data_IF_135374562106
#
_entry.id   IF_135374562106
#
_cell.length_a   1.000
_cell.length_b   1.000
_cell.length_c   1.000
_cell.angle_alpha   90.00
_cell.angle_beta   90.00
_cell.angle_gamma   90.00
#
_symmetry.space_group_name_H-M   'P 1'
#
loop_
_entity.id
_entity.type
_entity.pdbx_description
1 polymer ?
#
# COMPACT_ATOMS: atom_id res chain seq x y z
N UNK A 1 28.41 31.74 -12.08
CA UNK A 1 27.57 32.37 -13.69
C UNK A 1 25.99 31.84 -13.26
N UNK A 2 25.41 32.80 -13.37
CA UNK A 2 23.51 33.21 -13.35
C UNK A 2 23.14 32.86 -14.71
N UNK A 3 22.41 31.53 -14.42
CA UNK A 3 21.24 31.03 -15.31
C UNK A 3 20.00 31.70 -14.66
N UNK A 4 19.31 32.73 -15.43
CA UNK A 4 18.00 33.32 -15.00
C UNK A 4 17.07 31.85 -15.68
N UNK A 5 16.57 31.63 -14.79
CA UNK A 5 14.82 30.95 -14.84
C UNK A 5 13.92 31.88 -15.42
N UNK A 6 13.18 31.96 -16.52
CA UNK A 6 12.77 32.13 -17.08
C UNK A 6 10.67 32.41 -16.01
N UNK A 7 10.55 34.22 -15.76
CA UNK A 7 9.12 33.52 -15.27
C UNK A 7 8.14 33.12 -16.31
N UNK A 8 7.09 32.32 -15.97
CA UNK A 8 5.89 32.44 -16.54
C UNK A 8 5.06 33.54 -16.50
N UNK A 9 4.51 33.29 -17.77
CA UNK A 9 4.21 35.60 -17.90
C UNK A 9 2.18 34.84 -17.85
N UNK A 10 1.23 34.74 -17.17
CA UNK A 10 0.32 34.57 -17.05
C UNK A 10 -1.10 35.64 -18.32
N UNK A 11 -1.23 35.42 -19.75
CA UNK A 11 -1.41 36.66 -20.26
C UNK A 11 -2.90 36.13 -20.53
N UNK A 12 -3.98 36.92 -20.41
CA UNK A 12 -5.34 36.89 -20.39
C UNK A 12 -5.92 38.11 -21.45
N UNK A 13 -6.51 37.31 -22.17
CA UNK A 13 -7.01 38.18 -22.85
C UNK A 13 -8.44 37.32 -23.62
N UNK A 14 -9.78 37.33 -24.01
CA UNK A 14 -10.68 38.68 -24.47
C UNK A 14 -10.60 38.44 -26.14
N UNK A 15 -12.11 38.70 -26.03
CA UNK A 15 -12.20 37.67 -27.51
C UNK A 15 -12.28 38.74 -28.72
N UNK A 16 -12.10 38.31 -29.90
CA UNK A 16 -12.63 38.73 -30.84
C UNK A 16 -13.94 38.10 -31.63
N UNK A 17 -14.78 38.39 -32.38
CA UNK A 17 -16.26 37.69 -33.22
C UNK A 17 -15.71 38.10 -34.94
N UNK A 18 -15.75 37.68 -35.92
CA UNK A 18 -15.20 38.05 -37.41
C UNK A 18 -16.35 37.29 -38.15
N UNK A 19 -17.00 37.62 -38.89
CA UNK A 19 -18.20 36.87 -39.65
C UNK A 19 -17.64 36.39 -41.11
N UNK A 20 -18.28 35.67 -41.34
CA UNK A 20 -19.04 34.94 -42.92
C UNK A 20 -19.00 36.27 -44.02
N UNK A 21 -18.58 35.72 -44.63
CA UNK A 21 -18.37 36.39 -46.11
C UNK A 21 -18.64 35.16 -47.09
N UNK A 22 -19.37 34.83 -47.84
CA UNK A 22 -19.85 33.99 -48.99
C UNK A 22 -19.61 34.68 -50.39
N UNK A 23 -18.35 33.81 -51.38
CA UNK A 23 -19.25 33.57 -52.86
C UNK A 23 -18.47 33.05 -53.42
N UNK A 24 -19.02 32.98 -54.64
CA UNK A 24 -18.71 31.14 -54.98
C UNK A 24 -18.03 31.75 -56.77
N UNK A 25 -17.31 30.65 -57.37
CA UNK A 25 -17.09 29.58 -59.00
C UNK A 25 -16.10 30.46 -59.90
N UNK A 26 -15.13 30.06 -59.62
CA UNK A 26 -14.29 29.73 -61.21
C UNK A 26 -14.04 30.52 -62.55
N UNK A 27 -12.98 30.53 -62.95
CA UNK A 27 -12.09 29.06 -63.24
C UNK A 27 -10.50 29.74 -63.90
N UNK A 28 -9.88 29.48 -63.56
CA UNK A 28 -8.24 29.79 -64.45
C UNK A 28 -7.70 31.18 -65.36
N UNK A 29 -6.49 31.04 -65.17
CA UNK A 29 -5.07 30.78 -65.82
C UNK A 29 -3.94 30.87 -65.09
N UNK A 30 -2.88 29.82 -65.49
CA UNK A 30 -1.73 29.58 -65.60
C UNK A 30 -0.45 30.37 -64.23
N UNK A 31 -0.44 29.10 -64.33
CA UNK A 31 0.29 29.26 -62.34
C UNK A 31 1.75 28.48 -63.20
N UNK A 32 2.59 28.93 -63.13
CA UNK A 32 3.74 28.53 -62.62
C UNK A 32 4.59 28.02 -61.16
N UNK A 33 4.39 26.90 -61.00
CA UNK A 33 5.05 26.38 -59.63
C UNK A 33 6.10 26.33 -59.32
N UNK A 34 6.65 27.56 -58.61
CA UNK A 34 7.76 28.03 -57.35
C UNK A 34 7.20 27.28 -56.59
N UNK A 35 7.54 25.86 -55.52
CA UNK A 35 7.43 25.10 -54.86
C UNK A 35 8.26 26.12 -53.63
N UNK A 36 7.06 26.66 -52.61
CA UNK A 36 7.71 27.20 -51.72
C UNK A 36 7.84 26.36 -50.61
N UNK A 37 8.75 26.19 -49.94
CA UNK A 37 8.21 24.60 -48.62
C UNK A 37 8.17 25.88 -47.70
N UNK A 38 6.79 25.67 -47.27
CA UNK A 38 6.44 26.35 -45.73
C UNK A 38 6.44 25.28 -44.65
N UNK A 39 7.47 25.51 -43.87
CA UNK A 39 7.94 25.00 -42.63
C UNK A 39 7.41 25.23 -41.61
N UNK A 40 5.90 24.73 -41.37
CA UNK A 40 4.74 24.51 -40.19
C UNK A 40 5.54 24.20 -39.28
N UNK A 41 6.31 25.11 -38.08
CA UNK A 41 6.55 24.64 -37.16
C UNK A 41 5.33 24.08 -36.52
N UNK A 42 4.91 22.73 -36.06
CA UNK A 42 4.39 21.96 -34.92
C UNK A 42 5.06 22.81 -33.38
N UNK A 43 4.28 23.56 -33.03
CA UNK A 43 4.29 24.00 -31.61
C UNK A 43 3.38 22.41 -30.74
N UNK A 44 4.16 21.57 -30.83
CA UNK A 44 3.25 20.43 -29.79
C UNK A 44 3.70 21.36 -28.57
N UNK A 45 2.20 21.40 -28.08
CA UNK A 45 2.37 22.05 -26.58
C UNK A 45 2.01 20.72 -25.92
N UNK A 46 3.42 20.67 -25.21
CA UNK A 46 2.93 19.44 -24.49
C UNK A 46 2.76 20.33 -23.16
N UNK A 47 1.44 19.99 -22.87
CA UNK A 47 0.99 20.40 -21.28
C UNK A 47 2.06 19.41 -20.35
N UNK A 48 3.06 20.11 -19.49
CA UNK A 48 2.81 19.85 -18.90
C UNK A 48 2.22 19.50 -17.26
N UNK A 49 1.17 18.55 -17.57
CA UNK A 49 0.89 18.14 -16.05
C UNK A 49 1.88 18.26 -14.78
N UNK A 50 2.17 19.07 -14.09
CA UNK A 50 3.01 18.75 -12.87
C UNK A 50 3.21 17.14 -11.83
N UNK A 51 4.09 16.40 -11.99
CA UNK A 51 3.94 15.55 -11.34
C UNK A 51 4.67 15.75 -9.62
N UNK A 52 3.36 16.09 -9.31
CA UNK A 52 3.77 16.21 -7.73
C UNK A 52 4.27 14.89 -7.68
N UNK A 53 5.18 14.97 -6.30
CA UNK A 53 6.15 13.71 -5.31
C UNK A 53 7.43 14.17 -5.27
N UNK A 54 7.35 14.45 -3.64
CA UNK A 54 8.76 14.67 -3.57
C UNK A 54 9.69 13.26 -2.66
N UNK A 55 8.85 12.95 -3.24
CA UNK A 55 9.90 10.98 -3.18
C UNK A 55 10.23 10.75 -4.99
N UNK A 56 9.39 11.04 -5.60
CA UNK A 56 9.88 11.05 -7.08
C UNK A 56 11.26 11.80 -7.54
N UNK A 57 12.10 11.29 -7.92
CA UNK A 57 13.15 12.20 -8.39
C UNK A 57 13.16 12.84 -9.99
N UNK A 58 12.01 12.29 -10.34
CA UNK A 58 11.19 13.05 -11.72
C UNK A 58 10.50 14.16 -11.77
N UNK A 59 9.92 13.92 -10.40
CA UNK A 59 9.07 15.07 -10.17
C UNK A 59 9.47 16.55 -9.94
N UNK A 60 9.01 17.11 -10.25
CA UNK A 60 8.80 18.79 -10.45
C UNK A 60 9.79 19.42 -8.87
N UNK A 61 9.10 18.71 -7.82
CA UNK A 61 9.58 19.17 -6.45
C UNK A 61 10.38 17.77 -5.92
N UNK A 62 10.78 17.30 -6.20
CA UNK A 62 11.65 16.36 -5.76
C UNK A 62 13.03 16.84 -4.70
N UNK A 63 12.79 16.08 -3.57
CA UNK A 63 13.41 16.56 -2.62
C UNK A 63 13.94 15.18 -1.71
N UNK A 64 15.71 15.42 -2.33
CA UNK A 64 16.13 14.09 -1.36
C UNK A 64 16.41 13.81 0.07
N UNK A 65 16.01 15.13 1.01
CA UNK A 65 15.78 14.60 2.29
C UNK A 65 14.43 14.37 2.79
N UNK A 66 13.56 14.59 1.76
CA UNK A 66 11.89 14.04 2.00
C UNK A 66 12.07 12.32 2.70
N UNK A 67 11.21 12.16 3.64
CA UNK A 67 11.50 10.75 4.32
C UNK A 67 9.63 10.05 3.22
N UNK A 68 10.53 9.05 2.93
CA UNK A 68 9.90 8.34 1.82
C UNK A 68 8.52 7.72 2.74
N UNK A 69 8.69 7.71 3.93
CA UNK A 69 7.91 7.39 5.06
C UNK A 69 6.89 8.58 5.84
N UNK A 70 6.80 9.54 5.50
CA UNK A 70 6.06 10.68 5.77
C UNK A 70 5.32 11.36 4.63
N UNK A 71 4.33 11.97 5.15
CA UNK A 71 3.12 12.62 3.95
C UNK A 71 4.40 13.94 3.75
N UNK A 72 4.04 14.46 2.02
CA UNK A 72 5.27 15.12 1.75
C UNK A 72 4.41 16.50 1.96
N UNK A 73 4.92 17.11 3.23
CA UNK A 73 4.23 18.44 3.81
C UNK A 73 5.75 19.62 3.31
N UNK A 74 4.87 20.22 2.32
CA UNK A 74 5.53 21.44 1.96
C UNK A 74 5.85 22.78 3.11
N UNK A 75 7.66 23.53 3.15
CA UNK A 75 7.36 24.33 4.16
C UNK A 75 7.37 25.32 2.72
N UNK A 76 6.95 26.51 2.77
CA UNK A 76 7.14 27.79 2.06
C UNK A 76 7.64 28.99 3.15
N UNK A 77 8.66 29.49 3.19
CA UNK A 77 9.25 30.14 3.84
C UNK A 77 9.14 29.74 5.67
N UNK A 78 9.74 30.38 6.95
CA UNK A 78 9.74 29.80 8.52
C UNK A 78 8.36 30.02 9.10
N UNK A 79 7.28 30.12 8.15
CA UNK A 79 6.02 30.58 9.15
C UNK A 79 4.90 29.88 7.91
N UNK A 80 4.86 29.19 6.97
CA UNK A 80 4.01 28.54 6.25
C UNK A 80 3.99 27.51 5.42
N UNK A 81 2.99 26.55 6.33
CA UNK A 81 3.58 25.06 6.12
C UNK A 81 2.11 24.72 4.66
N UNK A 82 2.23 24.05 3.65
CA UNK A 82 1.68 23.95 2.32
C UNK A 82 1.55 22.67 2.66
N UNK A 83 -0.06 21.48 2.61
CA UNK A 83 0.14 21.02 2.34
C UNK A 83 -0.39 20.78 0.90
N UNK A 84 -0.06 19.69 0.34
CA UNK A 84 -0.77 19.57 -1.15
C UNK A 84 -2.30 19.20 -1.24
N UNK A 85 -3.15 19.95 -1.91
CA UNK A 85 -4.65 20.17 -1.97
C UNK A 85 -4.90 18.35 -2.51
N UNK A 86 -3.93 17.83 -2.31
CA UNK A 86 -4.52 16.25 -2.97
C UNK A 86 -4.27 15.09 -1.67
N UNK A 87 -4.14 15.49 -0.53
CA UNK A 87 -3.72 14.57 0.71
C UNK A 87 -5.13 14.03 0.97
N UNK A 88 -5.66 12.97 0.68
CA UNK A 88 -6.62 12.23 0.49
C UNK A 88 -6.36 11.22 1.70
N UNK A 89 -7.33 11.36 2.49
CA UNK A 89 -6.89 10.44 3.87
C UNK A 89 -7.48 8.57 3.13
N UNK A 90 -6.94 7.79 3.63
CA UNK A 90 -6.93 6.34 3.32
C UNK A 90 -6.89 5.99 4.98
N UNK A 91 -8.24 5.46 5.74
CA UNK A 91 -8.52 4.75 6.77
C UNK A 91 -8.50 3.10 6.50
N UNK A 92 -7.61 2.69 7.03
CA UNK A 92 -7.44 1.32 6.63
C UNK A 92 -7.83 0.22 7.66
N UNK A 93 -8.76 -0.80 7.98
CA UNK A 93 -8.99 -1.96 8.42
C UNK A 93 -8.70 -3.22 8.60
N UNK A 94 -8.40 -3.68 8.82
CA UNK A 94 -8.57 -5.34 8.52
C UNK A 94 -9.17 -5.60 9.81
N UNK A 95 -10.45 -6.66 9.17
CA UNK A 95 -10.66 -7.85 10.06
C UNK A 95 -10.92 -9.15 9.96
N UNK A 96 -10.63 -9.72 10.96
CA UNK A 96 -10.34 -11.45 11.01
C UNK A 96 -11.35 -11.74 11.28
N UNK A 97 -12.01 -12.93 10.19
CA UNK A 97 -12.86 -14.00 10.39
C UNK A 97 -12.23 -15.24 10.37
N UNK A 98 -13.20 -16.58 11.31
CA UNK A 98 -12.80 -17.75 11.28
C UNK A 98 -14.15 -18.62 10.64
N UNK A 99 -14.80 -19.34 9.97
CA UNK A 99 -15.69 -19.53 9.22
C UNK A 99 -16.90 -18.21 9.36
N UNK A 100 -16.31 -17.66 8.60
CA UNK A 100 -17.19 -16.51 8.41
C UNK A 100 -17.78 -15.85 9.95
N UNK A 101 -17.05 -15.94 11.02
CA UNK A 101 -17.80 -15.22 12.03
C UNK A 101 -16.19 -13.96 12.75
N UNK A 102 -16.51 -13.18 13.56
CA UNK A 102 -15.36 -12.77 13.96
C UNK A 102 -14.59 -13.66 15.17
N UNK A 103 -13.12 -13.39 14.69
CA UNK A 103 -12.15 -14.39 15.22
C UNK A 103 -11.64 -13.33 16.36
N UNK A 104 -11.46 -14.14 17.45
CA UNK A 104 -10.64 -13.39 18.49
C UNK A 104 -9.65 -14.46 18.63
N UNK A 105 -8.77 -13.81 19.60
CA UNK A 105 -7.10 -14.13 19.56
C UNK A 105 -7.75 -15.37 21.24
N UNK A 106 -7.06 -16.97 21.21
CA UNK A 106 -7.28 -17.01 23.03
C UNK A 106 -8.37 -17.92 22.56
N UNK A 107 -8.88 -18.26 21.72
CA UNK A 107 -10.73 -18.59 21.01
C UNK A 107 -10.14 -20.32 20.20
N UNK A 108 -10.97 -21.12 20.75
CA UNK A 108 -11.07 -22.49 20.21
C UNK A 108 -11.56 -22.57 18.96
N UNK A 109 -11.04 -22.53 17.73
CA UNK A 109 -12.11 -22.97 16.51
C UNK A 109 -11.50 -24.30 16.11
N UNK A 110 -11.94 -25.01 15.01
CA UNK A 110 -11.82 -26.11 14.49
C UNK A 110 -11.57 -25.84 12.92
N UNK A 111 -10.41 -26.48 12.04
CA UNK A 111 -9.72 -26.36 10.79
C UNK A 111 -10.34 -27.45 10.19
N UNK A 112 -9.97 -27.12 8.93
CA UNK A 112 -10.47 -27.91 8.07
C UNK A 112 -10.61 -29.50 8.09
N UNK A 113 -9.08 -29.80 8.59
CA UNK A 113 -8.96 -31.09 8.92
C UNK A 113 -9.37 -31.79 10.26
N UNK A 114 -10.59 -30.75 10.95
CA UNK A 114 -11.39 -31.31 11.87
C UNK A 114 -10.34 -31.37 13.58
N UNK A 115 -8.90 -30.71 13.08
CA UNK A 115 -8.32 -30.28 14.40
C UNK A 115 -8.92 -28.87 15.11
N UNK A 116 -9.10 -29.35 16.49
CA UNK A 116 -9.32 -28.10 17.13
C UNK A 116 -7.97 -27.14 17.50
N UNK A 117 -7.99 -26.02 17.49
CA UNK A 117 -6.80 -25.17 17.69
C UNK A 117 -7.57 -23.62 18.16
N UNK A 118 -6.53 -23.00 18.98
CA UNK A 118 -6.54 -21.76 19.11
C UNK A 118 -5.09 -20.98 18.55
N UNK A 119 -5.32 -19.94 17.96
CA UNK A 119 -4.28 -18.64 17.75
C UNK A 119 -3.88 -17.67 19.25
N UNK A 120 -2.80 -17.99 19.77
CA UNK A 120 -2.10 -16.42 20.71
C UNK A 120 -1.61 -15.63 20.16
N UNK A 121 -1.18 -15.66 18.82
CA UNK A 121 -0.10 -14.52 17.96
C UNK A 121 -1.25 -14.50 16.73
N UNK A 122 -1.58 -13.39 16.34
CA UNK A 122 -1.40 -13.20 14.92
C UNK A 122 -1.19 -11.51 14.30
N UNK A 123 0.13 -11.16 13.99
CA UNK A 123 0.42 -9.88 13.50
C UNK A 123 1.41 -10.34 11.94
N UNK A 124 1.46 -9.34 11.28
CA UNK A 124 2.22 -9.65 9.82
C UNK A 124 2.07 -8.02 9.58
N UNK A 125 3.16 -7.99 8.58
CA UNK A 125 3.15 -6.52 7.78
C UNK A 125 2.74 -6.29 6.46
N UNK A 126 2.09 -5.33 6.45
CA UNK A 126 1.59 -4.51 4.92
C UNK A 126 2.72 -3.72 4.54
N UNK A 127 3.25 -3.66 3.02
CA UNK A 127 4.11 -2.84 2.44
C UNK A 127 3.53 -2.49 0.83
N UNK A 128 4.00 -1.69 0.16
CA UNK A 128 3.55 -0.68 -0.61
C UNK A 128 2.04 -0.56 -1.39
N UNK A 129 1.46 -0.79 -0.06
CA UNK A 129 0.01 -0.54 -0.80
C UNK A 129 -0.65 0.40 -1.25
N UNK A 130 -0.82 -0.17 -2.65
CA UNK A 130 -2.00 1.18 -3.79
C UNK A 130 -2.86 0.51 -4.45
N UNK A 131 -3.42 1.73 -4.93
CA UNK A 131 -4.55 1.90 -5.90
C UNK A 131 -4.49 1.35 -7.02
N UNK A 132 -5.00 1.19 -7.99
CA UNK A 132 -4.60 0.97 -9.55
C UNK A 132 -5.58 0.98 -10.33
N UNK A 133 -5.87 1.26 -11.34
CA UNK A 133 -6.67 1.15 -12.69
C UNK A 133 -6.27 0.67 -14.02
N UNK A 134 -7.15 -0.85 -14.06
CA UNK A 134 -7.04 -1.54 -14.86
C UNK A 134 -5.15 -2.02 -15.09
N UNK A 135 -4.68 -2.15 -13.52
CA UNK A 135 -2.99 -2.69 -13.55
C UNK A 135 -2.31 -1.68 -13.89
N UNK A 136 -2.74 -0.15 -14.18
CA UNK A 136 -1.59 1.11 -14.63
C UNK A 136 -2.40 1.82 -13.44
N UNK A 137 -0.96 3.53 -13.74
CA UNK A 137 -1.40 4.39 -12.89
C UNK A 137 -1.45 3.91 -11.65
N UNK A 138 -0.71 2.94 -11.18
CA UNK A 138 -0.62 2.47 -9.62
C UNK A 138 0.04 3.73 -8.68
N UNK A 139 -0.58 4.05 -7.82
CA UNK A 139 -0.30 5.58 -6.74
C UNK A 139 -0.35 4.89 -5.13
N UNK A 140 0.55 5.10 -4.74
CA UNK A 140 0.81 4.16 -3.08
C UNK A 140 0.44 5.38 -2.40
N UNK A 141 -0.07 4.95 -1.41
CA UNK A 141 -1.22 5.37 -0.15
C UNK A 141 -0.83 5.11 1.37
N UNK A 142 0.23 3.80 1.08
CA UNK A 142 1.10 3.45 2.18
C UNK A 142 1.80 2.90 2.07
N UNK A 143 3.18 2.85 2.65
CA UNK A 143 4.52 2.22 2.70
C UNK A 143 4.61 0.91 3.42
N UNK A 144 4.65 0.96 5.06
CA UNK A 144 4.11 -0.50 5.10
C UNK A 144 3.46 0.38 6.68
N UNK A 145 3.15 -1.13 7.07
CA UNK A 145 2.07 -1.04 8.31
C UNK A 145 2.40 -2.33 8.66
N UNK A 146 2.54 -2.67 10.40
CA UNK A 146 2.52 -3.82 10.98
C UNK A 146 0.56 -3.89 11.35
N UNK A 147 0.02 -4.84 11.08
CA UNK A 147 -1.26 -5.08 11.82
C UNK A 147 -0.66 -5.95 12.78
N UNK A 148 -1.51 -6.25 14.36
CA UNK A 148 -1.00 -6.55 15.40
C UNK A 148 -3.11 -7.29 15.54
N UNK A 149 -3.00 -8.59 15.61
CA UNK A 149 -4.47 -8.73 16.53
C UNK A 149 -4.42 -8.46 18.01
N UNK A 150 -3.08 -8.72 18.20
CA UNK A 150 -3.45 -8.26 20.14
C UNK A 150 -3.71 -6.95 20.18
N UNK A 151 -4.79 -6.46 20.75
CA UNK A 151 -5.40 -5.06 20.31
C UNK A 151 -5.23 -4.34 21.74
N UNK A 152 -4.38 -5.37 23.01
CA UNK A 152 -4.25 -4.91 24.10
C UNK A 152 -3.39 -3.95 24.46
N UNK A 153 -3.87 -2.85 25.29
CA UNK A 153 -3.09 -1.39 25.15
C UNK A 153 -1.91 -1.47 26.43
N UNK A 154 -0.97 -0.95 25.88
CA UNK A 154 -0.15 -0.97 27.25
C UNK A 154 -0.13 -0.48 28.06
N UNK A 155 0.28 -0.63 29.28
CA UNK A 155 0.08 0.01 30.35
C UNK A 155 0.80 1.15 30.40
N UNK A 156 1.53 1.51 30.05
CA UNK A 156 2.35 2.97 29.72
C UNK A 156 2.03 3.75 28.18
N UNK A 157 0.70 4.55 27.89
CA UNK A 157 0.91 5.06 26.76
C UNK A 157 1.93 5.15 25.74
N UNK A 158 2.94 5.96 26.44
CA UNK A 158 4.04 5.96 25.88
C UNK A 158 4.88 5.23 25.04
N UNK A 159 4.28 4.00 25.34
CA UNK A 159 4.86 2.66 24.19
C UNK A 159 3.43 2.62 22.92
N UNK A 160 4.39 2.92 21.39
CA UNK A 160 3.32 2.52 20.73
C UNK A 160 3.13 1.51 20.64
N UNK A 161 1.67 1.25 20.26
CA UNK A 161 1.34 -0.02 19.78
C UNK A 161 0.72 -0.20 18.82
N UNK A 162 0.30 -1.53 17.77
CA UNK A 162 -0.13 -1.76 16.52
C UNK A 162 -1.21 -2.62 17.00
N UNK A 163 -2.30 -2.27 15.60
CA UNK A 163 -3.65 -2.98 16.24
C UNK A 163 -4.20 -3.55 14.59
N UNK A 164 -5.56 -3.72 14.15
CA UNK A 164 -6.40 -3.67 13.13
C UNK A 164 -6.51 -2.77 12.37
N UNK A 165 -5.89 -1.22 12.71
CA UNK A 165 -6.21 0.06 12.37
C UNK A 165 -5.25 0.43 11.55
N UNK A 166 -5.31 1.25 10.71
CA UNK A 166 -3.87 2.50 9.91
C UNK A 166 -4.41 3.19 9.19
N UNK A 167 -3.59 4.09 8.96
CA UNK A 167 -4.06 5.40 8.12
C UNK A 167 -2.66 5.94 7.04
N UNK A 168 -3.62 5.88 6.38
CA UNK A 168 -2.58 6.22 4.70
C UNK A 168 -2.74 7.67 3.79
N UNK A 169 -2.41 7.91 2.77
CA UNK A 169 -2.41 9.44 2.30
C UNK A 169 -2.16 8.88 0.67
N UNK A 170 -3.47 8.55 -0.33
CA UNK A 170 -3.14 8.85 -1.51
C UNK A 170 -2.99 10.44 -2.38
N UNK A 171 -2.33 10.67 -2.97
CA UNK A 171 -1.80 11.93 -3.34
C UNK A 171 -1.96 12.01 -4.81
N UNK A 172 -2.95 10.99 -5.66
CA UNK A 172 -2.93 11.03 -6.97
C UNK A 172 -4.41 11.08 -7.24
N UNK A 173 -5.45 12.12 -7.80
CA UNK A 173 -6.49 12.23 -7.90
C UNK A 173 -6.78 10.91 -8.77
N UNK A 174 -8.10 10.68 -8.89
CA UNK A 174 -8.68 9.15 -10.38
C UNK A 174 -9.18 8.38 -9.97
N UNK A 175 -9.86 7.82 -10.89
CA UNK A 175 -10.37 6.69 -10.81
C UNK A 175 -9.85 5.51 -10.73
N UNK A 176 -10.08 4.23 -9.72
CA UNK A 176 -9.37 2.91 -9.60
C UNK A 176 -10.23 1.80 -9.29
N UNK A 177 -9.91 0.75 -9.75
CA UNK A 177 -10.63 -0.30 -9.32
C UNK A 177 -9.70 -1.87 -8.72
N UNK A 178 -8.87 -1.18 -8.59
CA UNK A 178 -7.60 -2.20 -8.24
C UNK A 178 -6.83 -2.32 -6.63
N UNK A 179 -6.92 -2.77 -5.76
CA UNK A 179 -5.80 -2.76 -4.85
C UNK A 179 -4.43 -3.75 -4.94
N UNK A 180 -3.51 -3.32 -4.83
CA UNK A 180 -2.30 -3.75 -4.85
C UNK A 180 -1.52 -3.74 -3.38
N UNK A 181 -1.22 -5.03 -2.99
CA UNK A 181 -1.03 -5.06 -1.60
C UNK A 181 0.15 -5.94 -1.34
N UNK A 182 1.26 -5.51 -0.77
CA UNK A 182 2.63 -6.65 -1.01
C UNK A 182 2.16 -7.28 0.86
N UNK A 183 2.48 -8.01 1.17
CA UNK A 183 2.50 -8.89 2.26
C UNK A 183 3.77 -9.54 2.51
N UNK A 184 4.26 -8.80 3.71
CA UNK A 184 5.54 -8.43 4.24
C UNK A 184 6.21 -7.36 4.27
N UNK A 185 7.66 -7.37 4.30
CA UNK A 185 8.40 -6.04 4.36
C UNK A 185 8.84 -5.94 2.82
N UNK A 186 9.17 -4.86 2.25
CA UNK A 186 9.59 -4.95 1.10
C UNK A 186 11.18 -5.44 0.69
N UNK A 187 11.00 -5.49 -0.09
CA UNK A 187 12.71 -6.27 -0.25
C UNK A 187 14.10 -5.02 -0.16
N UNK A 188 14.01 -4.28 -0.37
CA UNK A 188 14.74 -2.73 -0.06
C UNK A 188 14.64 -2.39 1.15
N UNK A 189 14.00 -2.57 2.19
CA UNK A 189 13.97 -2.14 3.61
C UNK A 189 14.36 -3.37 4.39
N UNK A 190 13.83 -4.82 3.87
CA UNK A 190 14.68 -6.07 4.35
C UNK A 190 15.90 -6.25 4.26
N UNK A 191 16.49 -5.86 2.81
CA UNK A 191 17.88 -6.33 2.81
C UNK A 191 18.63 -4.85 3.80
N UNK A 192 18.49 -3.82 3.51
CA UNK A 192 18.92 -2.61 4.19
C UNK A 192 19.14 -3.18 5.94
N UNK A 193 18.05 -3.78 6.00
CA UNK A 193 17.72 -3.84 7.84
C UNK A 193 18.61 -2.99 8.86
N UNK A 194 17.94 -1.58 8.44
CA UNK A 194 17.87 -0.66 9.65
C UNK A 194 17.15 -0.27 10.58
N UNK A 195 16.56 -1.61 11.45
CA UNK A 195 15.47 -1.10 13.00
C UNK A 195 15.71 -0.15 13.39
N UNK A 196 17.28 0.43 13.61
CA UNK A 196 17.69 1.33 14.83
C UNK A 196 17.15 2.59 13.78
N UNK A 197 17.46 3.21 12.84
CA UNK A 197 17.24 4.22 12.34
C UNK A 197 15.85 4.96 12.16
N UNK A 198 14.78 3.85 12.51
CA UNK A 198 13.16 4.01 12.25
C UNK A 198 12.83 4.89 13.96
N UNK A 199 12.09 5.98 14.31
CA UNK A 199 11.84 6.43 15.67
C UNK A 199 10.91 4.92 16.09
N UNK A 200 10.70 5.05 17.22
CA UNK A 200 9.85 3.86 18.28
C UNK A 200 8.99 3.11 17.73
N UNK A 201 7.96 4.25 17.12
CA UNK A 201 6.28 4.44 16.79
C UNK A 201 5.84 4.25 15.53
N UNK A 202 7.22 3.51 14.80
CA UNK A 202 7.73 3.38 13.03
C UNK A 202 7.57 1.44 13.35
N UNK A 203 6.58 1.12 12.12
CA UNK A 203 6.55 -0.16 12.20
C UNK A 203 7.35 -1.24 12.05
N UNK A 204 8.61 -0.86 11.92
CA UNK A 204 10.01 -0.97 11.20
C UNK A 204 11.01 -1.24 12.25
N UNK A 205 10.94 -0.32 13.10
CA UNK A 205 11.34 -0.08 14.92
C UNK A 205 11.46 -1.54 15.51
N UNK A 206 12.79 -1.87 15.82
CA UNK A 206 13.14 -3.02 16.46
C UNK A 206 12.69 -3.19 18.23
N UNK A 207 12.17 -2.01 18.26
CA UNK A 207 12.45 -1.51 20.33
C UNK A 207 11.00 -2.05 20.62
N UNK A 208 9.96 -2.22 19.96
CA UNK A 208 8.60 -2.66 20.55
C UNK A 208 7.55 -3.79 19.89
N UNK A 209 8.12 -3.84 18.67
CA UNK A 209 7.36 -4.52 17.36
C UNK A 209 7.75 -6.24 18.11
N UNK A 210 8.59 -6.42 18.26
CA UNK A 210 9.38 -7.90 18.29
C UNK A 210 9.66 -8.89 16.99
N UNK A 211 9.23 -7.74 15.63
CA UNK A 211 9.37 -8.63 14.22
C UNK A 211 10.51 -8.47 13.69
N UNK A 212 11.83 -8.32 14.57
CA UNK A 212 13.12 -8.25 13.97
C UNK A 212 14.05 -9.33 14.44
N UNK A 213 14.67 -10.27 13.64
CA UNK A 213 15.56 -11.51 14.35
C UNK A 213 16.81 -10.51 14.13
N UNK A 214 17.99 -10.62 13.58
CA UNK A 214 19.36 -10.18 13.29
C UNK A 214 19.34 -10.09 12.00
N UNK A 215 20.77 -8.95 11.81
CA UNK A 215 21.67 -8.45 10.61
C UNK A 215 21.36 -10.10 9.63
N UNK A 216 21.46 -10.91 9.84
CA UNK A 216 21.49 -11.88 8.94
C UNK A 216 20.01 -12.74 8.80
N UNK A 217 19.11 -13.12 9.36
CA UNK A 217 17.66 -13.36 9.73
C UNK A 217 16.64 -12.09 8.76
N UNK A 218 16.90 -10.80 9.57
CA UNK A 218 16.59 -9.77 8.74
C UNK A 218 15.41 -9.25 10.14
N UNK A 219 13.90 -9.11 9.10
CA UNK A 219 12.43 -8.97 9.24
C UNK A 219 12.04 -10.16 9.86
N UNK A 220 10.66 -10.25 10.56
CA UNK A 220 9.77 -11.18 10.43
C UNK A 220 8.75 -10.23 10.13
N UNK A 221 8.58 -11.20 8.85
CA UNK A 221 7.13 -10.68 8.12
C UNK A 221 5.84 -10.75 8.68
N UNK A 222 5.65 -12.56 9.13
CA UNK A 222 4.46 -12.82 9.85
C UNK A 222 4.83 -13.78 11.26
N UNK A 223 4.11 -13.05 12.42
CA UNK A 223 4.23 -14.00 13.38
C UNK A 223 2.97 -15.07 14.12
N UNK A 224 2.59 -15.66 13.25
CA UNK A 224 1.54 -16.75 13.97
C UNK A 224 1.62 -17.40 15.03
N UNK A 225 1.19 -17.64 15.91
CA UNK A 225 1.24 -19.30 17.00
C UNK A 225 0.30 -19.06 17.70
N UNK A 226 0.24 -20.69 18.58
CA UNK A 226 -0.82 -21.08 18.94
C UNK A 226 -0.97 -22.49 19.67
N UNK A 227 -1.75 -23.12 19.67
CA UNK A 227 -2.06 -24.64 20.12
C UNK A 227 -2.88 -25.18 19.49
N UNK A 228 -2.58 -26.82 19.31
CA UNK A 228 -3.66 -27.45 18.49
C UNK A 228 -3.67 -29.13 19.33
N UNK A 229 -5.05 -29.26 19.70
CA UNK A 229 -5.33 -30.87 19.86
C UNK A 229 -4.55 -31.81 18.56
N UNK A 230 -4.00 -32.24 19.15
CA UNK A 230 -2.55 -33.36 17.61
C UNK A 230 -3.26 -34.49 17.75
N UNK A 231 -4.26 -34.99 19.30
CA UNK A 231 -4.97 -36.35 19.11
C UNK A 231 -6.47 -36.65 19.24
N UNK A 232 -6.96 -35.44 19.03
CA UNK A 232 -8.71 -35.26 19.03
C UNK A 232 -9.08 -35.73 20.65
N UNK A 233 -8.42 -35.18 21.50
CA UNK A 233 -8.70 -35.71 23.14
C UNK A 233 -9.28 -34.34 23.86
N UNK A 234 -9.80 -33.53 22.81
CA UNK A 234 -10.30 -32.08 23.56
C UNK A 234 -9.46 -31.32 24.16
N UNK A 235 -7.84 -31.99 24.50
CA UNK A 235 -7.20 -30.95 25.13
C UNK A 235 -5.96 -30.05 23.73
N UNK A 236 -5.73 -28.92 24.10
CA UNK A 236 -4.85 -28.13 23.46
C UNK A 236 -3.42 -29.00 23.54
N UNK A 237 -2.94 -29.69 23.02
CA UNK A 237 -1.62 -30.36 23.62
C UNK A 237 -0.38 -30.12 22.53
N UNK A 238 -0.68 -29.49 22.08
CA UNK A 238 0.75 -29.31 21.02
C UNK A 238 1.06 -27.70 20.66
N UNK A 239 2.16 -27.01 20.66
CA UNK A 239 2.08 -25.75 20.48
C UNK A 239 2.74 -25.58 18.56
N UNK A 240 2.31 -24.49 18.19
CA UNK A 240 2.76 -24.79 17.03
C UNK A 240 3.03 -22.95 16.91
N UNK A 241 3.79 -22.69 15.72
CA UNK A 241 3.90 -21.21 15.08
C UNK A 241 4.96 -21.47 13.85
N UNK A 242 4.93 -20.01 13.11
CA UNK A 242 5.20 -19.55 12.37
C UNK A 242 5.72 -18.26 12.55
N UNK A 243 7.25 -18.10 11.68
CA UNK A 243 7.86 -16.73 11.98
C UNK A 243 8.23 -17.23 10.56
N UNK A 244 7.64 -16.30 9.65
CA UNK A 244 8.19 -16.13 8.45
C UNK A 244 8.91 -14.91 7.79
N UNK A 245 10.00 -15.16 7.46
CA UNK A 245 10.70 -14.25 7.41
C UNK A 245 11.35 -14.37 5.78
N UNK A 246 12.74 -13.16 5.24
CA UNK A 246 13.50 -13.03 4.35
C UNK A 246 12.65 -12.49 3.03
N UNK A 247 13.46 -12.13 2.19
CA UNK A 247 12.73 -11.51 1.06
C UNK A 247 11.89 -12.26 0.15
N UNK A 248 12.15 -13.60 -0.22
CA UNK A 248 11.53 -14.47 -0.77
C UNK A 248 9.81 -15.04 -0.39
N UNK A 249 10.23 -14.75 1.36
CA UNK A 249 8.39 -14.37 1.88
C UNK A 249 7.37 -13.51 1.17
N UNK A 250 8.14 -12.27 0.85
CA UNK A 250 7.40 -11.64 -0.14
C UNK A 250 6.07 -11.95 -0.60
N UNK A 251 4.96 -11.42 -0.77
CA UNK A 251 3.69 -11.74 -1.59
C UNK A 251 3.01 -10.90 -1.92
N UNK A 252 3.05 -10.61 -3.56
CA UNK A 252 2.31 -9.69 -3.97
C UNK A 252 0.78 -9.75 -4.31
N UNK A 253 -0.18 -9.35 -3.65
CA UNK A 253 -1.71 -9.58 -3.69
C UNK A 253 -2.18 -8.41 -4.31
N UNK A 254 -3.05 -9.00 -5.56
CA UNK A 254 -4.04 -7.88 -6.17
C UNK A 254 -5.18 -8.24 -5.87
N UNK A 255 -5.87 -7.28 -5.87
CA UNK A 255 -7.27 -7.84 -5.51
C UNK A 255 -8.11 -6.17 -6.41
N UNK A 256 -9.37 -7.35 -6.91
CA UNK A 256 -10.43 -6.19 -7.59
C UNK A 256 -11.03 -5.75 -7.16
N UNK A 257 -11.72 -4.59 -6.79
CA UNK A 257 -12.79 -3.72 -6.55
C UNK A 257 -13.88 -4.19 -7.25
N UNK A 258 -15.49 -4.30 -6.36
CA UNK A 258 -16.36 -4.17 -7.01
C UNK A 258 -16.96 -3.40 -8.29
N UNK A 259 -16.29 -2.44 -7.80
CA UNK A 259 -16.47 -1.00 -9.29
C UNK A 259 -15.53 -0.35 -9.41
N UNK A 260 -15.35 0.91 -9.92
CA UNK A 260 -14.78 1.95 -10.08
C UNK A 260 -14.98 2.77 -9.26
N UNK A 261 -13.78 3.21 -8.61
CA UNK A 261 -14.07 4.35 -7.09
C UNK A 261 -13.19 5.70 -7.92
N UNK A 262 -13.76 6.74 -7.71
CA UNK A 262 -13.57 7.76 -7.87
C UNK A 262 -12.95 8.88 -7.23
N UNK A 263 -11.66 9.29 -6.52
CA UNK A 263 -11.17 9.80 -5.06
C UNK A 263 -10.41 11.16 -5.60
N UNK A 264 -11.11 12.35 -5.64
CA UNK A 264 -11.00 13.06 -5.83
C UNK A 264 -10.96 14.69 -4.87
N UNK A 265 -10.48 15.52 -5.11
CA UNK A 265 -10.40 16.64 -3.94
C UNK A 265 -11.75 16.69 -2.83
N UNK A 266 -10.91 16.80 -1.44
CA UNK A 266 -11.92 16.78 -0.45
C UNK A 266 -12.63 15.30 0.17
N UNK A 267 -12.10 13.89 -0.47
CA UNK A 267 -12.50 13.23 -0.01
C UNK A 267 -11.22 12.72 1.21
N UNK A 268 -12.62 11.26 1.67
CA UNK A 268 -11.74 10.46 2.56
C UNK A 268 -12.36 8.56 2.35
N UNK A 269 -10.88 8.22 1.97
CA UNK A 269 -11.51 6.55 1.91
C UNK A 269 -11.02 5.60 2.85
N UNK A 270 -12.20 5.28 2.76
CA UNK A 270 -12.51 3.96 3.90
C UNK A 270 -12.25 2.56 3.36
N UNK A 271 -11.18 1.80 3.75
CA UNK A 271 -10.99 0.42 3.11
C UNK A 271 -10.76 -0.11 4.13
N UNK A 272 -12.08 -1.65 4.51
CA UNK A 272 -11.67 -2.52 5.05
C UNK A 272 -11.87 -3.53 4.60
N UNK A 273 -10.90 -4.72 4.69
CA UNK A 273 -10.16 -5.70 4.30
C UNK A 273 -10.78 -6.52 5.03
N UNK A 274 -11.05 -8.29 4.89
CA UNK A 274 -11.31 -9.54 5.47
C UNK A 274 -10.08 -10.09 5.48
N UNK A 275 -9.62 -10.89 6.83
CA UNK A 275 -8.44 -11.80 6.88
C UNK A 275 -9.52 -12.90 7.00
N UNK A 276 -9.39 -14.46 6.25
CA UNK A 276 -9.86 -15.63 7.08
C UNK A 276 -8.93 -16.17 7.42
N UNK A 277 -8.67 -16.37 8.85
CA UNK A 277 -7.58 -16.89 9.68
C UNK A 277 -7.68 -18.41 9.11
N UNK A 278 -9.04 -19.25 8.81
CA UNK A 278 -8.40 -20.93 8.67
C UNK A 278 -7.92 -20.81 7.73
N UNK A 279 -7.75 -20.10 6.50
CA UNK A 279 -6.87 -19.94 5.18
C UNK A 279 -5.08 -20.20 5.44
N UNK A 280 -5.06 -19.50 6.41
CA UNK A 280 -3.81 -18.88 6.63
C UNK A 280 -3.02 -20.65 6.88
N UNK A 281 -3.78 -21.32 7.42
CA UNK A 281 -3.32 -22.75 8.49
C UNK A 281 -4.00 -23.89 7.11
N UNK A 282 -4.62 -23.52 6.53
CA UNK A 282 -4.74 -24.83 5.35
C UNK A 282 -4.18 -25.40 4.34
N UNK A 283 -4.52 -26.95 4.48
CA UNK A 283 -3.66 -27.63 3.95
C UNK A 283 -2.18 -27.76 4.85
N UNK A 284 -2.32 -27.23 6.25
CA UNK A 284 -0.96 -27.43 6.92
C UNK A 284 -1.24 -27.76 8.31
N UNK A 285 -0.22 -29.64 8.07
CA UNK A 285 -0.65 -30.17 9.14
C UNK A 285 -0.03 -29.64 10.90
N UNK A 286 -0.49 -28.80 10.74
CA UNK A 286 -0.33 -28.03 12.52
C UNK A 286 -0.20 -28.75 13.73
N UNK A 287 -0.93 -30.12 13.74
CA UNK A 287 -0.52 -30.87 14.74
C UNK A 287 0.97 -31.64 14.96
N UNK A 288 1.65 -31.49 13.58
CA UNK A 288 2.95 -32.33 13.42
C UNK A 288 4.30 -31.26 13.68
N UNK A 289 5.26 -32.16 14.30
CA UNK A 289 7.08 -31.84 14.17
C UNK A 289 6.56 -31.34 12.48
N UNK A 290 6.42 -31.73 12.17
CA UNK A 290 7.47 -31.34 10.62
C UNK A 290 6.62 -30.35 9.96
N UNK A 291 5.14 -30.21 10.26
CA UNK A 291 4.70 -28.83 9.40
C UNK A 291 4.17 -27.72 10.64
N UNK A 292 4.44 -27.91 12.24
CA UNK A 292 4.09 -27.24 13.15
C UNK A 292 4.73 -25.96 13.60
N UNK A 293 5.87 -25.78 13.11
CA UNK A 293 6.82 -24.98 13.62
C UNK A 293 8.01 -24.62 12.36
N UNK A 294 8.03 -23.52 11.94
CA UNK A 294 9.16 -22.47 11.57
C UNK A 294 9.46 -21.27 12.06
N UNK A 295 10.59 -21.34 11.89
CA UNK A 295 11.63 -19.84 11.61
C UNK A 295 12.24 -19.45 10.46
N UNK A 296 11.75 -20.24 9.33
CA UNK A 296 12.74 -20.05 7.92
C UNK A 296 13.95 -20.51 8.17
N UNK A 297 14.41 -20.88 8.75
CA UNK A 297 16.08 -21.51 8.61
C UNK A 297 16.78 -22.30 7.99
N UNK A 298 15.56 -23.23 7.81
CA UNK A 298 16.29 -24.38 6.51
C UNK A 298 15.60 -24.38 5.86
N UNK A 299 15.77 -25.36 4.63
CA UNK A 299 15.17 -25.55 3.40
C UNK A 299 13.80 -26.22 3.48
N UNK A 300 13.92 -27.04 4.12
CA UNK A 300 12.36 -27.59 4.80
C UNK A 300 11.15 -26.67 5.42
N UNK A 301 12.36 -25.60 6.28
CA UNK A 301 11.19 -24.50 6.94
C UNK A 301 10.87 -23.49 5.71
N UNK A 302 11.70 -23.13 5.10
CA UNK A 302 11.41 -22.05 3.65
C UNK A 302 10.01 -22.88 2.96
N UNK A 303 10.08 -24.23 2.78
CA UNK A 303 8.87 -24.43 1.94
C UNK A 303 7.36 -24.33 2.66
N UNK A 304 7.86 -24.40 4.23
CA UNK A 304 6.52 -24.48 4.82
C UNK A 304 6.26 -23.00 4.92
N UNK A 305 6.99 -21.76 5.37
CA UNK A 305 6.82 -20.93 6.04
C UNK A 305 6.55 -19.94 4.11
N UNK A 306 6.55 -20.38 2.97
CA UNK A 306 6.38 -19.92 1.82
C UNK A 306 4.97 -20.82 1.53
N UNK A 307 4.43 -21.58 1.97
CA UNK A 307 3.21 -21.94 1.85
C UNK A 307 2.51 -21.18 3.06
N UNK A 308 2.88 -21.30 3.97
CA UNK A 308 2.05 -20.46 5.09
C UNK A 308 2.22 -18.90 4.47
N UNK A 309 3.02 -18.43 4.37
CA UNK A 309 3.08 -17.09 3.93
C UNK A 309 1.92 -16.24 2.50
N UNK A 310 1.77 -17.58 1.49
CA UNK A 310 0.80 -17.59 0.80
C UNK A 310 -0.32 -17.65 1.34
N UNK A 311 -0.64 -18.59 1.90
CA UNK A 311 -2.00 -19.00 2.81
C UNK A 311 -2.46 -17.90 3.03
N UNK A 312 -1.50 -17.01 3.92
CA UNK A 312 -2.01 -15.62 4.92
C UNK A 312 -2.19 -14.72 3.54
N UNK A 313 -1.76 -14.51 2.50
CA UNK A 313 -1.67 -13.40 1.07
C UNK A 313 -3.23 -14.01 0.60
N UNK A 314 -3.47 -15.47 0.47
CA UNK A 314 -4.64 -15.74 0.00
C UNK A 314 -5.76 -15.61 0.85
N UNK A 315 -5.33 -15.21 1.85
CA UNK A 315 -6.53 -14.96 3.25
C UNK A 315 -7.41 -13.32 3.16
N UNK A 316 -6.40 -12.73 2.77
CA UNK A 316 -6.48 -11.41 2.61
C UNK A 316 -7.89 -11.21 1.27
N UNK A 317 -9.11 -10.26 1.91
CA UNK A 317 -9.78 -9.59 0.84
C UNK A 317 -10.32 -8.61 0.89
N UNK A 318 -11.04 -7.80 0.06
CA UNK A 318 -11.47 -6.89 -0.06
C UNK A 318 -13.49 -7.10 0.82
N UNK A 319 -13.30 -6.29 1.93
CA UNK A 319 -14.36 -6.44 2.58
C UNK A 319 -15.47 -5.46 2.12
N UNK A 320 -15.27 -3.67 2.46
CA UNK A 320 -15.83 -2.85 2.15
C UNK A 320 -15.12 -1.64 1.51
N UNK A 321 -15.45 -0.99 0.87
CA UNK A 321 -14.75 0.29 0.04
C UNK A 321 -15.72 1.75 0.13
N UNK A 322 -15.45 2.28 0.78
CA UNK A 322 -16.07 3.97 0.71
C UNK A 322 -15.33 4.94 0.45
N UNK A 323 -15.86 5.61 -0.52
CA UNK A 323 -15.08 7.13 -0.90
C UNK A 323 -16.33 8.22 -0.44
N UNK A 324 -16.12 8.94 0.44
CA UNK A 324 -16.78 10.23 1.36
C UNK A 324 -16.39 11.38 0.87
N UNK A 325 -17.24 12.06 0.93
CA UNK A 325 -16.82 13.75 0.74
C UNK A 325 -16.46 14.23 2.17
N UNK A 326 -15.93 15.32 2.40
CA UNK A 326 -15.06 15.90 3.85
C UNK A 326 -15.78 17.06 3.88
N UNK A 327 -16.79 17.57 4.29
CA UNK A 327 -17.21 19.45 4.12
C UNK A 327 -16.07 19.50 5.29
N UNK A 328 -15.02 20.31 4.26
CA UNK A 328 -14.10 21.53 5.42
C UNK A 328 -15.12 22.14 5.95
N UNK A 329 -15.64 22.79 7.91
CA UNK A 329 -16.22 23.63 8.40
C UNK A 329 -15.35 25.11 8.70
#
# INVERSE_FOLDING_TARGET
>A
MKHKSLGCVTQRDSGFGGKLLNMNRAKVLKGVFRTAVVAVVGITVWGCNTKGGCNDPLADNYDPSANRYGECVYTIDKEDTVVPESNIPVNIKIEATANGKDFALNEKYTNNDGKEFLMSTLKFYVANLKFAYNGNNKTEFKDIELFDFDTSKPLNPSIPYWNTESKGVVQRLGSYNQLYIGVGVGIEENEEFSPNKYPADHPLSATYTTMAWDWKAKYIFSKIEGRVDSNANGILNRTFFYHSGHSDMYRLVILDLDKTYEIGVNNEVDLELNLDVLKIIDGIKIETSAQGQSHTSTPAQKVLSSAVHTNLSEAISVKNITVHTVILN
#
